data_IF_228819762159
#
_entry.id   IF_228819762159
#
_cell.length_a   1.000
_cell.length_b   1.000
_cell.length_c   1.000
_cell.angle_alpha   90.00
_cell.angle_beta   90.00
_cell.angle_gamma   90.00
#
_symmetry.space_group_name_H-M   'P 1'
#
loop_
_entity.id
_entity.type
_entity.pdbx_description
1 polymer ?
#
# COMPACT_ATOMS: atom_id res chain seq x y z
N UNK A 1 44.97 24.12 11.40
CA UNK A 1 44.19 23.16 11.52
C UNK A 1 43.96 22.91 9.95
N UNK A 2 44.69 22.16 9.27
CA UNK A 2 44.69 22.28 7.65
C UNK A 2 43.66 22.16 7.15
N UNK A 3 43.21 23.33 5.96
CA UNK A 3 42.19 23.26 5.67
C UNK A 3 41.27 21.79 5.04
N UNK A 4 42.21 21.40 4.42
CA UNK A 4 42.21 19.99 3.78
C UNK A 4 41.40 19.17 4.70
N UNK A 5 42.41 18.95 5.52
CA UNK A 5 42.27 18.01 7.01
C UNK A 5 40.59 18.06 7.17
N UNK A 6 40.01 19.49 7.78
CA UNK A 6 38.61 19.75 8.23
C UNK A 6 37.36 19.25 6.99
N UNK A 7 37.85 19.12 5.46
CA UNK A 7 36.95 18.64 4.76
C UNK A 7 37.29 17.33 4.85
N UNK A 8 37.90 16.46 5.18
CA UNK A 8 37.85 15.00 5.07
C UNK A 8 37.30 14.64 6.84
N UNK A 9 36.97 15.68 8.00
CA UNK A 9 36.04 14.94 8.61
C UNK A 9 35.01 15.53 8.72
N UNK A 10 34.62 16.76 7.83
CA UNK A 10 32.87 16.97 7.19
C UNK A 10 32.76 16.01 7.09
N UNK A 11 33.11 15.38 5.35
CA UNK A 11 33.01 14.12 5.08
C UNK A 11 32.55 12.74 5.55
N UNK A 12 33.80 12.33 6.87
CA UNK A 12 33.18 11.49 7.78
C UNK A 12 32.19 11.49 8.35
N UNK A 13 31.92 12.79 9.44
CA UNK A 13 30.58 12.95 9.94
C UNK A 13 29.39 13.30 8.71
N UNK A 14 29.53 13.23 7.68
CA UNK A 14 28.58 13.48 6.73
C UNK A 14 28.21 12.21 6.61
N UNK A 15 29.34 11.34 6.07
CA UNK A 15 28.80 9.77 5.58
C UNK A 15 27.99 9.10 6.77
N UNK A 16 28.60 8.98 8.05
CA UNK A 16 28.45 8.58 9.46
C UNK A 16 26.72 9.24 9.13
N UNK A 17 26.23 10.15 9.39
CA UNK A 17 24.92 11.06 9.50
C UNK A 17 24.18 10.58 8.61
N UNK A 18 24.16 10.11 7.24
CA UNK A 18 23.62 9.44 6.07
C UNK A 18 23.52 7.98 6.27
N UNK A 19 24.36 7.00 6.52
CA UNK A 19 24.23 6.08 7.59
C UNK A 19 23.11 5.47 8.05
N UNK A 20 23.18 6.39 9.30
CA UNK A 20 22.43 6.52 10.17
C UNK A 20 20.82 6.93 9.79
N UNK A 21 20.78 7.93 9.28
CA UNK A 21 19.55 8.33 8.39
C UNK A 21 18.69 7.33 7.59
N UNK A 22 19.72 6.59 6.28
CA UNK A 22 19.12 5.48 5.55
C UNK A 22 18.74 4.09 6.19
N UNK A 23 19.78 3.94 7.18
CA UNK A 23 19.31 2.68 7.89
C UNK A 23 17.95 2.84 8.64
N UNK A 24 17.42 4.02 9.27
CA UNK A 24 16.54 4.17 10.16
C UNK A 24 14.95 4.52 9.49
N UNK A 25 15.23 4.90 8.17
CA UNK A 25 14.57 5.45 6.91
C UNK A 25 13.56 3.93 6.74
N UNK A 26 14.50 2.92 6.71
CA UNK A 26 13.76 1.42 6.46
C UNK A 26 14.79 0.42 6.51
N UNK A 27 15.33 -0.23 7.72
CA UNK A 27 16.07 -1.50 8.13
C UNK A 27 15.73 -2.48 7.59
N UNK A 28 14.66 -2.64 7.22
CA UNK A 28 14.22 -3.79 6.32
C UNK A 28 14.56 -4.05 4.75
N UNK A 29 14.43 -3.02 4.26
CA UNK A 29 15.41 -3.02 2.85
C UNK A 29 16.66 -3.23 2.52
N UNK A 30 16.45 -4.37 1.58
CA UNK A 30 18.06 -4.53 1.65
C UNK A 30 19.04 -3.41 0.56
N UNK A 31 18.33 -2.16 -0.05
CA UNK A 31 18.86 -1.55 -0.55
C UNK A 31 19.52 -0.58 0.78
N UNK A 32 18.54 -0.09 1.37
CA UNK A 32 18.86 0.78 2.23
C UNK A 32 21.01 0.17 3.06
N UNK A 33 20.18 -1.09 3.52
CA UNK A 33 21.03 -1.53 4.43
C UNK A 33 22.44 -1.39 3.58
N UNK A 34 22.58 -1.85 2.47
CA UNK A 34 23.70 -2.03 1.33
C UNK A 34 24.50 -0.36 1.51
N UNK A 35 23.42 0.54 1.09
CA UNK A 35 24.03 2.16 1.00
C UNK A 35 24.48 2.43 2.10
N UNK A 36 23.82 2.10 3.30
CA UNK A 36 24.40 2.87 4.59
C UNK A 36 25.45 1.67 4.94
N UNK A 37 25.93 0.16 4.69
CA UNK A 37 26.84 0.24 4.58
C UNK A 37 28.37 0.75 3.86
N UNK A 38 27.91 1.29 2.83
CA UNK A 38 29.25 2.13 1.95
C UNK A 38 29.45 3.75 2.46
N UNK A 39 27.99 4.04 3.40
CA UNK A 39 28.08 5.17 4.09
C UNK A 39 29.27 4.64 5.27
N UNK A 40 29.31 3.88 5.68
CA UNK A 40 29.76 3.76 7.08
C UNK A 40 31.57 3.10 6.52
N UNK A 41 31.69 2.65 5.66
CA UNK A 41 32.94 2.44 4.93
C UNK A 41 34.01 3.73 4.66
N UNK A 42 32.46 4.67 3.95
CA UNK A 42 32.96 5.74 3.61
C UNK A 42 33.56 6.99 4.57
N UNK A 43 32.73 6.65 5.57
CA UNK A 43 33.63 7.70 6.82
C UNK A 43 34.05 7.32 7.59
N UNK A 44 34.79 5.62 7.62
CA UNK A 44 36.12 5.05 8.22
C UNK A 44 37.06 5.40 6.89
N UNK A 45 37.19 5.64 6.27
CA UNK A 45 38.38 6.28 4.85
C UNK A 45 38.38 7.59 5.05
N UNK A 46 37.19 8.31 5.00
CA UNK A 46 37.22 9.90 5.15
C UNK A 46 38.31 10.20 6.66
N UNK A 47 37.85 9.40 7.79
CA UNK A 47 38.45 9.38 8.97
C UNK A 47 39.68 9.31 9.60
N UNK A 48 40.19 8.02 8.62
CA UNK A 48 41.78 7.58 8.26
C UNK A 48 42.39 9.00 7.03
N UNK A 49 41.45 9.59 6.45
CA UNK A 49 42.42 10.31 5.54
C UNK A 49 42.64 11.77 6.35
N UNK A 50 41.80 12.12 7.50
CA UNK A 50 41.69 13.09 8.61
C UNK A 50 42.85 13.05 9.10
N UNK A 51 43.03 11.63 9.82
CA UNK A 51 43.88 11.35 10.38
C UNK A 51 45.33 11.10 10.01
N UNK A 52 45.63 11.07 8.92
CA UNK A 52 46.70 10.80 8.34
C UNK A 52 47.27 12.56 8.08
N UNK A 53 46.57 13.35 7.74
CA UNK A 53 47.14 15.06 6.92
C UNK A 53 46.92 15.49 8.33
N UNK A 54 46.78 14.72 9.79
CA UNK A 54 46.90 15.51 11.07
C UNK A 54 48.17 14.99 11.50
N UNK A 55 48.79 14.07 10.75
CA UNK A 55 49.76 12.84 11.28
C UNK A 55 50.90 14.06 11.91
N UNK A 56 51.33 14.15 13.65
CA UNK A 56 52.81 14.51 14.23
C UNK A 56 53.90 14.28 13.36
N UNK A 57 54.12 13.35 12.85
CA UNK A 57 55.28 12.31 12.54
C UNK A 57 55.05 11.63 11.85
N UNK A 58 56.11 11.09 10.61
CA UNK A 58 56.19 9.78 9.68
C UNK A 58 55.68 8.70 9.99
N UNK A 59 55.95 8.04 11.06
CA UNK A 59 55.49 7.02 11.69
C UNK A 59 53.86 7.11 11.56
N UNK A 60 53.44 8.21 12.86
CA UNK A 60 52.10 8.29 12.72
C UNK A 60 50.95 8.38 11.50
N UNK A 61 51.79 8.76 10.25
CA UNK A 61 51.26 8.88 9.43
C UNK A 61 51.21 7.73 8.22
N UNK A 62 52.47 6.87 8.80
CA UNK A 62 52.44 5.50 7.91
C UNK A 62 51.21 4.79 8.70
N UNK A 63 51.15 4.59 9.72
CA UNK A 63 49.84 3.86 10.64
C UNK A 63 49.10 4.37 10.08
N UNK A 64 48.44 5.66 9.89
CA UNK A 64 47.24 5.76 9.22
C UNK A 64 47.04 5.77 7.69
N UNK A 65 47.95 5.52 6.89
CA UNK A 65 48.28 5.53 5.57
C UNK A 65 47.87 3.83 5.49
N UNK A 66 48.44 2.94 6.22
CA UNK A 66 47.71 1.66 6.16
C UNK A 66 46.42 0.77 6.71
N UNK A 67 46.02 2.12 7.34
CA UNK A 67 44.85 1.97 8.11
C UNK A 67 43.65 1.75 6.77
N UNK A 68 43.76 2.96 5.97
CA UNK A 68 43.16 3.57 4.64
C UNK A 68 43.31 2.55 3.39
N UNK A 69 42.93 1.10 4.00
CA UNK A 69 43.34 0.03 3.52
C UNK A 69 42.24 -0.89 2.61
N UNK A 70 41.10 -0.28 3.29
CA UNK A 70 39.55 -0.98 3.19
C UNK A 70 38.94 -0.53 1.43
N UNK A 71 39.64 0.52 0.75
CA UNK A 71 38.93 1.32 -0.62
C UNK A 71 38.64 -0.04 -1.06
N UNK A 72 39.64 -1.03 -1.78
CA UNK A 72 39.21 -1.75 -2.78
C UNK A 72 37.65 -2.77 -2.60
N UNK A 73 37.69 -2.65 -1.53
CA UNK A 73 36.02 -3.40 -0.71
C UNK A 73 34.83 -2.74 -0.80
N UNK A 74 35.17 -1.20 -0.64
CA UNK A 74 34.76 -0.12 -0.68
C UNK A 74 34.08 -0.14 -2.33
N UNK A 75 34.60 -0.42 -3.12
CA UNK A 75 33.74 -0.73 -4.74
C UNK A 75 33.34 -2.28 -5.06
N UNK A 76 33.67 -2.87 -4.31
CA UNK A 76 32.74 -4.32 -4.42
C UNK A 76 31.25 -4.38 -3.58
N UNK A 77 31.40 -3.32 -2.51
CA UNK A 77 29.98 -3.08 -1.89
C UNK A 77 29.30 -2.00 -2.71
N UNK A 78 29.81 -1.35 -3.24
CA UNK A 78 29.26 0.09 -4.18
C UNK A 78 28.52 -0.86 -5.60
N UNK A 79 29.13 -2.19 -6.11
CA UNK A 79 28.57 -2.99 -6.95
C UNK A 79 27.34 -4.24 -6.37
N UNK A 80 27.77 -4.34 -5.45
CA UNK A 80 26.67 -4.93 -4.43
C UNK A 80 25.08 -4.19 -4.21
N UNK A 81 25.66 -2.97 -4.06
CA UNK A 81 24.52 -2.11 -3.72
C UNK A 81 24.15 -1.70 -5.09
N UNK A 82 24.47 -1.55 -6.32
CA UNK A 82 23.97 -1.62 -7.63
C UNK A 82 23.32 -2.81 -8.30
N UNK A 83 23.64 -4.52 -7.71
CA UNK A 83 22.99 -5.15 -8.10
C UNK A 83 21.51 -5.42 -6.81
N UNK A 84 21.81 -4.95 -6.38
CA UNK A 84 20.69 -5.26 -5.03
C UNK A 84 19.57 -4.00 -5.98
N UNK A 85 19.95 -2.92 -5.65
CA UNK A 85 18.98 -2.35 -6.71
C UNK A 85 18.13 -2.41 -8.01
N UNK A 86 18.97 -3.04 -8.82
CA UNK A 86 18.50 -3.40 -9.95
C UNK A 86 18.10 -4.90 -9.95
N UNK A 87 17.35 -5.32 -8.89
CA UNK A 87 16.99 -6.35 -9.05
C UNK A 87 17.75 -7.66 -9.04
N UNK A 88 18.77 -7.46 -9.79
CA UNK A 88 19.74 -8.65 -10.38
C UNK A 88 20.34 -9.54 -8.87
N UNK A 89 20.15 -10.00 -7.69
CA UNK A 89 20.01 -10.95 -6.85
C UNK A 89 20.19 -12.43 -6.80
N UNK A 90 20.26 -12.84 -8.31
CA UNK A 90 20.55 -14.09 -9.16
C UNK A 90 21.74 -14.19 -9.49
N UNK A 91 22.28 -13.19 -9.71
CA UNK A 91 24.16 -13.02 -10.26
C UNK A 91 24.81 -12.83 -8.81
N UNK A 92 24.28 -12.85 -7.40
CA UNK A 92 24.67 -12.60 -6.46
C UNK A 92 24.61 -14.20 -5.81
N UNK A 93 23.76 -14.43 -5.79
CA UNK A 93 23.42 -15.70 -5.17
C UNK A 93 24.36 -16.79 -5.34
N UNK A 94 25.47 -17.14 -6.78
CA UNK A 94 26.37 -17.81 -7.71
C UNK A 94 27.30 -17.89 -6.52
N UNK A 95 28.09 -18.68 -6.64
CA UNK A 95 29.07 -18.83 -5.26
C UNK A 95 30.39 -18.16 -6.43
N UNK A 96 30.77 -18.49 -7.87
CA UNK A 96 31.38 -18.16 -8.93
C UNK A 96 31.93 -16.55 -9.34
N UNK A 97 30.21 -15.88 -9.15
CA UNK A 97 30.61 -14.57 -9.28
C UNK A 97 30.80 -13.73 -7.87
N UNK A 98 30.14 -14.18 -6.48
CA UNK A 98 31.10 -13.93 -5.56
C UNK A 98 32.28 -13.86 -5.43
N UNK A 99 32.86 -15.03 -5.57
CA UNK A 99 34.44 -15.34 -5.88
C UNK A 99 35.43 -14.25 -6.45
N UNK A 100 34.86 -13.95 -8.14
CA UNK A 100 35.29 -13.32 -9.13
C UNK A 100 35.27 -11.88 -8.69
N UNK A 101 34.33 -11.12 -7.96
CA UNK A 101 34.34 -9.75 -7.21
C UNK A 101 35.11 -9.60 -6.44
N UNK A 102 34.90 -10.25 -5.48
CA UNK A 102 35.78 -10.49 -4.01
C UNK A 102 37.07 -10.85 -3.73
N UNK A 103 37.62 -11.52 -4.29
CA UNK A 103 38.73 -11.98 -4.58
C UNK A 103 39.94 -11.08 -4.93
N UNK A 104 39.60 -10.12 -6.30
CA UNK A 104 40.36 -9.40 -6.99
C UNK A 104 41.00 -8.34 -5.50
N UNK A 105 39.50 -7.88 -4.97
CA UNK A 105 39.54 -7.03 -3.72
C UNK A 105 40.45 -6.92 -2.38
N UNK A 106 40.18 -8.65 -2.51
CA UNK A 106 40.69 -8.97 -0.91
C UNK A 106 42.45 -9.19 -1.32
N UNK A 107 43.07 -9.22 -2.35
CA UNK A 107 44.20 -9.20 -2.82
C UNK A 107 44.60 -8.22 -2.80
N UNK A 108 44.11 -7.05 -3.62
CA UNK A 108 44.78 -5.48 -3.15
C UNK A 108 44.65 -5.28 -1.74
N UNK A 109 43.33 -5.52 -1.19
CA UNK A 109 43.56 -5.22 0.60
C UNK A 109 44.91 -5.64 1.32
N UNK A 110 45.58 -7.28 0.58
CA UNK A 110 46.47 -7.56 1.47
C UNK A 110 48.17 -7.05 0.75
N UNK A 111 47.88 -7.31 -0.58
CA UNK A 111 49.10 -5.86 -1.06
C UNK A 111 49.35 -4.96 -0.40
N UNK A 112 48.31 -3.88 -0.46
CA UNK A 112 48.35 -2.42 0.20
C UNK A 112 48.98 -2.54 2.32
N UNK A 113 48.29 -3.87 2.54
CA UNK A 113 49.06 -4.11 3.88
C UNK A 113 50.51 -4.50 4.29
N UNK A 114 50.96 -5.53 3.04
CA UNK A 114 52.10 -6.18 3.67
C UNK A 114 52.95 -6.02 2.81
N UNK A 115 53.01 -4.51 1.65
CA UNK A 115 53.63 -4.36 0.55
C UNK A 115 53.19 -2.92 0.33
N UNK A 116 54.48 -2.38 0.18
CA UNK A 116 54.72 -0.71 0.41
C UNK A 116 54.30 -0.27 -1.44
N UNK A 117 54.14 -1.56 -2.31
CA UNK A 117 53.94 -1.48 -3.79
C UNK A 117 52.99 -0.35 -4.04
N UNK A 118 51.68 -0.35 -3.15
CA UNK A 118 50.58 0.41 -3.91
C UNK A 118 51.12 1.93 -3.20
N UNK A 119 51.39 2.10 -1.58
CA UNK A 119 51.29 2.84 -0.83
C UNK A 119 52.89 3.60 -0.66
N UNK A 120 53.40 4.07 -1.60
CA UNK A 120 54.80 4.98 -1.26
C UNK A 120 55.15 5.72 -0.64
N UNK A 121 56.31 6.21 -0.52
CA UNK A 121 56.66 7.04 0.62
C UNK A 121 55.37 8.31 0.81
N UNK A 122 55.14 8.00 2.08
CA UNK A 122 54.97 9.37 2.91
C UNK A 122 54.87 10.77 2.29
N UNK A 123 54.89 12.03 1.62
CA UNK A 123 55.43 13.24 1.40
C UNK A 123 54.21 13.97 2.24
N UNK A 124 55.32 14.95 2.97
CA UNK A 124 54.40 15.93 3.90
C UNK A 124 54.14 17.19 2.44
N UNK A 125 53.38 17.55 2.43
CA UNK A 125 52.68 18.41 1.29
C UNK A 125 51.56 19.57 1.70
N UNK A 126 51.84 20.80 1.32
CA UNK A 126 50.87 22.18 1.82
C UNK A 126 49.41 21.89 2.31
N UNK A 127 48.97 20.84 2.06
CA UNK A 127 47.65 20.15 2.31
C UNK A 127 47.50 18.98 3.41
N UNK A 128 49.12 18.44 4.00
CA UNK A 128 49.17 17.50 5.02
C UNK A 128 49.93 16.20 4.79
N UNK A 129 50.21 15.10 6.00
CA UNK A 129 50.63 13.95 4.96
C UNK A 129 49.83 13.76 3.97
N UNK A 130 50.06 12.80 2.57
CA UNK A 130 49.50 12.29 1.61
C UNK A 130 50.49 10.78 1.45
N UNK A 131 49.96 9.89 0.49
CA UNK A 131 50.38 9.15 -0.21
C UNK A 131 50.60 9.47 -1.55
N UNK A 132 52.29 9.73 -1.55
CA UNK A 132 52.40 9.84 -3.00
C UNK A 132 52.81 8.41 -3.88
N UNK A 133 51.62 8.44 -5.18
CA UNK A 133 51.32 6.67 -5.68
C UNK A 133 52.48 7.14 -6.63
N UNK A 134 53.56 6.13 -6.80
CA UNK A 134 54.40 5.91 -7.85
C UNK A 134 53.42 5.11 -9.30
N UNK A 135 54.10 5.47 -10.24
CA UNK A 135 53.44 4.33 -11.24
C UNK A 135 54.57 3.03 -11.57
N UNK A 136 53.90 2.16 -11.46
CA UNK A 136 54.42 1.01 -11.10
C UNK A 136 53.26 -0.28 -11.85
N UNK A 137 53.70 -0.88 -12.07
CA UNK A 137 52.69 -2.34 -12.77
C UNK A 137 51.67 -2.40 -11.87
N UNK A 138 52.07 -2.29 -10.25
CA UNK A 138 51.21 -3.19 -9.59
C UNK A 138 49.73 -1.95 -9.34
N UNK A 139 50.72 -0.65 -9.49
CA UNK A 139 49.21 0.73 -9.41
C UNK A 139 48.37 0.32 -10.78
N UNK A 140 48.87 0.09 -11.80
CA UNK A 140 48.07 -0.04 -13.02
C UNK A 140 47.50 -0.86 -12.82
N UNK A 141 47.63 -2.39 -12.82
CA UNK A 141 46.97 -3.64 -12.56
C UNK A 141 45.55 -3.13 -11.47
N UNK A 142 45.94 -1.94 -10.39
CA UNK A 142 44.93 -2.15 -9.24
C UNK A 142 44.07 -0.86 -9.99
N UNK A 143 44.33 0.18 -10.99
CA UNK A 143 43.65 1.54 -11.75
C UNK A 143 43.15 0.81 -12.82
N UNK A 144 43.44 -0.62 -13.56
CA UNK A 144 42.59 -0.93 -14.37
C UNK A 144 41.57 -1.90 -13.71
N UNK A 145 41.75 -2.55 -12.52
CA UNK A 145 40.84 -3.46 -11.71
C UNK A 145 39.54 -2.21 -11.58
N UNK A 146 39.99 -0.95 -11.22
CA UNK A 146 39.33 0.21 -10.51
C UNK A 146 38.26 0.18 -11.37
N UNK A 147 39.15 1.37 -12.99
CA UNK A 147 38.36 1.79 -14.02
C UNK A 147 36.87 0.38 -14.58
N UNK A 148 37.35 -1.13 -14.72
CA UNK A 148 36.25 -1.85 -14.79
C UNK A 148 35.62 -1.92 -14.09
N UNK A 149 35.66 -2.05 -12.31
CA UNK A 149 34.40 -1.94 -11.87
C UNK A 149 33.63 -0.52 -12.05
N UNK A 150 33.86 0.52 -12.17
CA UNK A 150 33.39 1.61 -12.38
C UNK A 150 32.38 2.13 -13.81
N UNK A 151 32.98 1.39 -15.02
CA UNK A 151 32.23 0.95 -16.01
C UNK A 151 31.41 0.05 -16.12
N UNK A 152 31.26 -1.42 -15.18
CA UNK A 152 30.67 -2.55 -15.11
C UNK A 152 29.45 -1.74 -14.69
N UNK A 153 30.03 -0.99 -13.19
CA UNK A 153 28.41 -0.27 -11.83
C UNK A 153 27.36 0.67 -13.29
N UNK A 154 28.51 1.47 -13.92
CA UNK A 154 27.47 2.65 -15.00
C UNK A 154 27.11 1.59 -16.14
N UNK A 155 27.27 0.52 -16.50
CA UNK A 155 26.72 -0.54 -17.66
C UNK A 155 25.48 -0.53 -16.62
N UNK A 156 25.51 -1.55 -15.72
CA UNK A 156 24.35 -2.10 -14.96
C UNK A 156 23.37 -1.21 -15.19
N UNK A 157 23.86 0.03 -14.20
CA UNK A 157 22.48 0.98 -13.99
C UNK A 157 22.24 1.42 -15.20
N UNK A 158 22.52 1.99 -16.54
CA UNK A 158 22.81 2.02 -17.33
C UNK A 158 21.60 1.12 -18.18
N UNK A 159 21.98 -0.21 -18.53
CA UNK A 159 20.96 -0.83 -18.97
C UNK A 159 19.68 -0.98 -18.25
N UNK A 160 19.82 -0.69 -16.37
CA UNK A 160 18.21 -0.46 -15.90
C UNK A 160 17.72 0.47 -16.43
N UNK A 161 18.31 1.70 -16.50
CA UNK A 161 17.66 2.91 -16.88
C UNK A 161 17.06 2.90 -18.06
N UNK A 162 17.40 2.25 -19.16
CA UNK A 162 16.88 1.88 -20.23
C UNK A 162 15.50 1.23 -20.48
N UNK A 163 15.87 -0.19 -19.99
CA UNK A 163 14.47 -0.94 -19.34
C UNK A 163 13.25 -0.56 -18.84
N UNK A 164 13.51 0.52 -17.38
CA UNK A 164 12.79 0.58 -16.44
C UNK A 164 11.60 1.58 -16.93
N UNK A 165 10.30 1.08 -16.99
CA UNK A 165 9.56 1.82 -17.13
C UNK A 165 8.64 2.68 -16.46
N UNK A 166 8.97 2.20 -14.88
CA UNK A 166 8.46 3.15 -13.94
C UNK A 166 8.96 4.42 -13.75
N UNK A 167 8.79 5.11 -14.08
CA UNK A 167 9.40 6.82 -13.56
C UNK A 167 10.29 7.29 -12.44
N UNK A 168 9.91 6.78 -11.30
CA UNK A 168 10.22 6.63 -10.09
C UNK A 168 11.57 6.03 -9.67
N UNK A 169 11.81 4.94 -10.35
CA UNK A 169 12.74 3.69 -10.16
C UNK A 169 13.96 4.02 -11.58
N UNK A 170 13.18 4.54 -12.45
CA UNK A 170 14.01 4.69 -13.45
C UNK A 170 14.89 6.41 -13.06
N UNK A 171 13.92 7.35 -12.48
CA UNK A 171 15.28 8.21 -12.18
C UNK A 171 15.82 8.31 -11.00
N UNK A 172 15.77 7.52 -10.34
CA UNK A 172 16.23 7.03 -8.96
C UNK A 172 17.85 6.28 -9.61
N UNK A 173 17.57 5.58 -10.54
CA UNK A 173 18.53 4.69 -11.49
C UNK A 173 19.65 5.82 -11.99
N UNK A 174 19.01 6.84 -12.22
CA UNK A 174 19.87 7.86 -12.20
C UNK A 174 20.93 8.70 -11.64
N UNK A 175 20.19 9.20 -10.46
CA UNK A 175 20.63 9.48 -9.23
C UNK A 175 21.65 8.47 -8.89
N UNK A 176 21.86 7.26 -8.78
CA UNK A 176 22.67 6.31 -8.42
C UNK A 176 23.75 6.43 -8.97
N UNK A 177 23.53 6.33 -10.79
CA UNK A 177 24.64 6.49 -11.45
C UNK A 177 25.74 7.54 -11.67
N UNK A 178 25.08 8.51 -11.80
CA UNK A 178 25.43 10.06 -10.95
C UNK A 178 26.37 9.63 -10.32
N UNK A 179 25.58 9.64 -9.04
CA UNK A 179 26.46 9.75 -7.75
C UNK A 179 27.60 9.05 -7.64
N UNK A 180 27.88 7.76 -8.37
CA UNK A 180 28.81 7.18 -8.42
C UNK A 180 29.95 7.33 -9.62
N UNK A 181 29.68 7.59 -10.71
CA UNK A 181 30.30 8.15 -12.40
C UNK A 181 31.64 9.40 -11.57
N UNK A 182 30.66 10.08 -10.98
CA UNK A 182 31.49 11.63 -10.81
C UNK A 182 32.78 11.71 -9.88
N UNK A 183 32.09 10.99 -8.53
CA UNK A 183 33.24 10.92 -7.52
C UNK A 183 34.60 9.58 -8.28
N UNK A 184 34.25 8.95 -8.45
CA UNK A 184 35.14 7.94 -9.74
C UNK A 184 36.06 8.65 -10.46
N UNK A 185 35.48 9.57 -11.23
CA UNK A 185 36.35 10.41 -12.43
C UNK A 185 36.96 11.48 -11.71
N UNK A 186 36.63 11.82 -10.56
CA UNK A 186 37.56 12.52 -9.54
C UNK A 186 38.53 11.66 -8.96
N UNK A 187 38.57 10.68 -8.00
CA UNK A 187 39.32 9.42 -8.56
C UNK A 187 40.44 8.85 -9.17
N UNK A 188 39.61 8.95 -10.40
CA UNK A 188 40.79 8.41 -11.28
C UNK A 188 41.77 9.74 -11.78
N UNK A 189 41.56 11.01 -11.98
CA UNK A 189 42.00 12.06 -11.52
C UNK A 189 43.73 12.36 -10.64
N UNK A 190 43.49 12.05 -9.53
CA UNK A 190 43.94 11.62 -8.58
C UNK A 190 44.56 10.75 -8.52
N UNK A 191 44.38 9.81 -8.79
CA UNK A 191 45.54 8.20 -8.68
C UNK A 191 46.09 7.66 -9.83
N UNK A 192 45.22 8.37 -10.93
CA UNK A 192 46.30 8.23 -12.40
C UNK A 192 46.84 9.53 -13.51
N UNK A 193 45.89 10.76 -12.75
CA UNK A 193 46.28 11.82 -13.85
C UNK A 193 47.41 12.19 -13.43
N UNK A 194 47.74 12.80 -12.11
CA UNK A 194 48.37 13.35 -11.25
C UNK A 194 49.51 12.88 -11.34
N UNK A 195 50.00 11.30 -11.15
CA UNK A 195 51.30 10.93 -11.07
C UNK A 195 51.90 10.79 -12.54
N UNK A 196 50.98 10.70 -13.85
CA UNK A 196 51.36 10.33 -14.73
C UNK A 196 52.18 11.78 -15.45
N UNK A 197 51.51 13.06 -14.85
CA UNK A 197 51.79 14.11 -15.61
C UNK A 197 52.94 15.20 -14.33
N UNK A 198 53.08 14.04 -13.81
CA UNK A 198 54.13 14.88 -12.39
C UNK A 198 53.40 15.88 -11.73
N UNK A 199 51.72 16.41 -11.67
CA UNK A 199 51.18 17.01 -10.91
C UNK A 199 51.12 17.33 -9.47
N UNK A 200 51.50 18.04 -8.84
CA UNK A 200 50.97 17.83 -7.33
C UNK A 200 49.74 18.33 -7.24
N UNK A 201 48.87 17.50 -7.09
CA UNK A 201 47.51 17.83 -6.29
C UNK A 201 46.67 16.99 -4.83
N UNK A 202 46.05 17.76 -4.71
CA UNK A 202 45.56 17.20 -3.02
C UNK A 202 44.48 16.19 -3.40
N UNK A 203 44.08 14.94 -3.17
CA UNK A 203 43.20 14.46 -3.33
C UNK A 203 41.74 14.42 -2.46
N UNK A 204 40.58 14.30 -3.21
CA UNK A 204 39.79 14.58 -3.01
C UNK A 204 38.56 13.70 -3.19
N UNK A 205 39.06 12.28 -3.65
CA UNK A 205 38.29 11.53 -4.19
C UNK A 205 36.86 10.75 -2.87
N UNK A 206 37.37 11.08 -1.09
CA UNK A 206 36.65 10.46 -0.35
C UNK A 206 35.76 12.19 -0.16
N UNK A 207 36.14 13.28 -0.46
CA UNK A 207 35.01 13.83 -0.53
C UNK A 207 34.21 14.34 -1.87
N UNK A 208 34.66 14.27 -2.74
CA UNK A 208 33.58 13.72 -3.93
C UNK A 208 32.38 12.76 -3.52
N UNK A 209 33.20 11.30 -3.05
CA UNK A 209 32.06 10.01 -2.89
C UNK A 209 31.39 11.11 -1.37
N UNK A 210 31.60 11.50 -0.87
CA UNK A 210 30.55 12.18 0.44
C UNK A 210 29.73 13.30 -0.63
N UNK A 211 29.82 14.10 -1.28
CA UNK A 211 28.85 14.60 -1.99
C UNK A 211 28.25 13.94 -3.13
N UNK A 212 28.77 12.73 -3.72
CA UNK A 212 27.98 11.39 -4.56
C UNK A 212 26.71 10.57 -3.63
N UNK A 213 27.14 10.46 -2.33
CA UNK A 213 26.32 9.76 -1.43
C UNK A 213 24.87 10.74 -1.50
N UNK A 214 25.53 11.92 -1.10
CA UNK A 214 24.29 12.92 -0.97
C UNK A 214 23.67 12.71 -1.88
N UNK A 215 24.09 13.33 -3.15
CA UNK A 215 23.07 13.31 -4.09
C UNK A 215 22.22 11.30 -4.31
N UNK A 216 22.48 10.66 -3.81
CA UNK A 216 22.30 9.34 -4.22
C UNK A 216 21.02 9.33 -2.88
N UNK A 217 21.63 9.97 -1.94
CA UNK A 217 20.09 9.72 -0.28
C UNK A 217 19.43 10.92 -1.00
N UNK A 218 18.99 12.15 -1.67
CA UNK A 218 18.58 12.87 -2.42
C UNK A 218 17.89 12.05 -2.98
N UNK A 219 17.66 11.56 -4.03
CA UNK A 219 17.36 10.76 -4.79
C UNK A 219 16.48 9.63 -4.14
N UNK A 220 17.06 8.73 -3.61
CA UNK A 220 16.61 7.84 -2.76
C UNK A 220 15.21 8.32 -1.65
N UNK A 221 15.15 9.43 -0.98
CA UNK A 221 14.73 10.30 -0.51
C UNK A 221 13.35 10.72 -1.18
N UNK A 222 13.79 11.58 -2.52
CA UNK A 222 12.64 12.03 -3.41
C UNK A 222 11.74 11.07 -4.00
N UNK A 223 12.46 9.83 -4.40
CA UNK A 223 11.54 9.18 -5.39
C UNK A 223 11.31 7.77 -4.43
N UNK A 224 11.57 7.45 -3.15
CA UNK A 224 11.12 6.38 -2.16
C UNK A 224 9.76 7.02 -1.93
N UNK A 225 8.93 8.56 -1.88
CA UNK A 225 8.05 8.81 -1.67
C UNK A 225 6.85 8.49 -1.84
N UNK A 226 7.12 7.79 -3.49
CA UNK A 226 6.23 7.75 -4.83
C UNK A 226 5.86 6.08 -4.84
N UNK A 227 6.89 5.22 -3.88
CA UNK A 227 6.10 3.72 -4.26
C UNK A 227 5.46 3.17 -3.25
N UNK A 228 4.33 3.08 -3.31
CA UNK A 228 3.37 2.47 -2.14
C UNK A 228 4.11 1.01 -2.04
N UNK A 229 4.73 0.75 -1.22
CA UNK A 229 5.18 -1.12 -1.18
C UNK A 229 3.98 -1.66 -1.31
N UNK A 230 3.82 -3.25 -1.72
CA UNK A 230 2.54 -3.59 -1.74
C UNK A 230 2.18 -4.31 -0.86
N UNK A 231 3.69 -4.42 0.20
CA UNK A 231 3.03 -4.84 1.48
C UNK A 231 2.36 -3.54 2.36
N UNK A 232 2.88 -2.28 2.44
CA UNK A 232 2.30 -1.65 2.80
C UNK A 232 0.92 -1.28 2.44
N UNK A 233 1.33 -1.77 1.20
CA UNK A 233 -0.18 -1.22 0.64
C UNK A 233 -1.10 -2.52 1.13
N UNK A 234 -1.24 -3.46 1.13
CA UNK A 234 -1.85 -4.84 1.54
C UNK A 234 -2.38 -4.24 3.14
N UNK A 235 -1.59 -4.13 4.08
CA UNK A 235 -1.31 -3.92 5.40
C UNK A 235 -2.67 -2.81 5.57
N UNK A 236 -2.40 -2.17 5.16
CA UNK A 236 -3.34 -0.45 5.05
C UNK A 236 -4.34 -1.02 4.20
N UNK A 237 -4.67 -1.55 3.75
CA UNK A 237 -6.03 -1.77 2.95
C UNK A 237 -6.76 -3.01 3.89
N UNK A 238 -5.95 -4.02 4.60
CA UNK A 238 -6.31 -5.08 5.97
C UNK A 238 -7.13 -4.10 6.77
N UNK A 239 -6.24 -3.28 6.77
CA UNK A 239 -6.36 -2.57 8.70
C UNK A 239 -8.18 -1.32 8.06
N UNK A 240 -7.73 -0.68 7.08
CA UNK A 240 -8.75 -0.04 6.83
C UNK A 240 -10.22 -0.30 5.90
N UNK A 241 -10.18 -1.75 5.50
CA UNK A 241 -11.09 -2.40 5.15
C UNK A 241 -12.56 -2.71 5.96
N UNK A 242 -13.83 -2.48 6.12
CA UNK A 242 -14.86 -2.75 7.24
C UNK A 242 -15.53 -4.19 6.93
N UNK A 243 -14.96 -4.80 5.99
CA UNK A 243 -15.25 -6.26 6.09
C UNK A 243 -14.55 -6.65 7.35
N UNK A 244 -14.70 -7.93 7.72
CA UNK A 244 -13.77 -8.80 8.36
C UNK A 244 -13.10 -9.87 7.55
N UNK A 245 -11.97 -10.29 7.71
CA UNK A 245 -10.90 -10.77 7.08
C UNK A 245 -10.42 -11.85 8.22
N UNK A 246 -10.31 -12.97 7.82
CA UNK A 246 -9.98 -14.34 8.31
C UNK A 246 -9.20 -14.87 7.44
N UNK A 247 -7.58 -15.22 7.80
CA UNK A 247 -6.72 -15.48 6.76
C UNK A 247 -6.70 -17.56 7.83
N UNK A 248 -6.88 -18.58 7.40
CA UNK A 248 -6.47 -20.06 8.09
C UNK A 248 -5.42 -20.34 7.18
N UNK A 249 -5.02 -21.65 7.48
CA UNK A 249 -4.33 -23.00 7.53
C UNK A 249 -5.19 -23.66 6.54
N UNK A 250 -4.68 -25.10 5.94
CA UNK A 250 -5.43 -26.06 5.29
C UNK A 250 -6.75 -26.72 6.15
N UNK A 251 -6.34 -26.55 7.66
CA UNK A 251 -7.29 -27.67 9.19
C UNK A 251 -8.27 -26.30 9.18
N UNK A 252 -8.31 -25.11 8.74
CA UNK A 252 -9.39 -24.28 9.48
C UNK A 252 -8.87 -23.13 10.65
N UNK A 253 -7.26 -22.86 10.93
CA UNK A 253 -7.13 -23.01 12.19
C UNK A 253 -6.83 -21.57 11.48
N UNK A 254 -6.84 -20.35 12.18
CA UNK A 254 -7.12 -19.39 11.89
C UNK A 254 -5.22 -18.64 12.40
N UNK A 255 -4.67 -18.11 10.79
CA UNK A 255 -3.31 -17.59 11.09
C UNK A 255 -3.36 -15.90 11.06
N UNK A 256 -4.18 -15.33 10.12
CA UNK A 256 -4.46 -13.46 10.25
C UNK A 256 -5.79 -13.61 10.66
N UNK A 257 -5.82 -12.73 11.30
CA UNK A 257 -7.33 -11.87 11.43
C UNK A 257 -6.81 -9.82 11.07
N UNK A 258 -7.51 -9.02 10.44
CA UNK A 258 -7.68 -8.15 10.69
C UNK A 258 -8.42 -7.18 11.53
N UNK A 259 -7.71 -5.82 11.65
CA UNK A 259 -9.16 -5.41 12.52
C UNK A 259 -10.48 -5.26 12.80
N UNK A 260 -11.06 -5.30 11.47
CA UNK A 260 -12.66 -5.30 11.85
C UNK A 260 -13.13 -6.49 11.92
N UNK A 261 -12.58 -7.46 11.62
CA UNK A 261 -12.83 -8.79 12.63
C UNK A 261 -12.61 -8.46 14.68
N UNK A 262 -11.45 -8.35 14.46
CA UNK A 262 -11.36 -8.07 16.23
C UNK A 262 -12.26 -6.87 17.04
N UNK A 263 -12.75 -5.53 16.25
CA UNK A 263 -13.41 -5.05 16.92
C UNK A 263 -14.79 -5.67 16.59
N UNK A 264 -15.36 -5.85 15.77
CA UNK A 264 -17.05 -6.98 15.81
C UNK A 264 -16.69 -8.15 16.23
N UNK A 265 -16.23 -8.80 16.45
CA UNK A 265 -16.22 -10.21 17.57
C UNK A 265 -15.69 -10.04 18.99
N UNK A 266 -15.12 -8.63 18.98
CA UNK A 266 -14.35 -8.37 20.75
C UNK A 266 -13.41 -9.46 20.91
N UNK A 267 -12.56 -10.13 20.34
CA UNK A 267 -11.44 -11.00 20.46
C UNK A 267 -10.39 -10.21 20.14
N UNK A 268 -9.63 -10.45 21.11
CA UNK A 268 -8.11 -9.64 20.47
C UNK A 268 -7.65 -10.94 19.48
N UNK A 269 -6.25 -10.69 19.27
CA UNK A 269 -5.52 -11.19 17.63
C UNK A 269 -5.19 -12.35 18.58
N UNK A 270 -4.82 -12.54 19.24
CA UNK A 270 -3.88 -13.77 20.43
C UNK A 270 -4.79 -14.56 20.63
N UNK A 271 -5.85 -14.36 20.76
CA UNK A 271 -7.02 -14.89 21.35
C UNK A 271 -8.01 -15.58 19.90
N UNK A 272 -7.24 -15.36 18.36
CA UNK A 272 -8.28 -15.66 17.87
C UNK A 272 -7.36 -16.47 16.78
N UNK A 273 -5.98 -16.05 16.91
CA UNK A 273 -4.57 -16.83 15.94
C UNK A 273 -4.44 -18.01 16.72
N UNK A 274 -4.82 -18.92 15.82
CA UNK A 274 -4.61 -20.53 16.38
C UNK A 274 -5.76 -21.58 17.05
N UNK A 275 -6.55 -20.86 17.17
CA UNK A 275 -7.92 -21.39 17.07
C UNK A 275 -8.65 -21.66 15.94
N UNK A 276 -9.38 -22.93 15.67
CA UNK A 276 -10.66 -22.98 14.86
C UNK A 276 -11.36 -21.78 14.29
N UNK A 277 -11.54 -21.44 13.22
CA UNK A 277 -12.31 -20.64 12.60
C UNK A 277 -13.98 -20.84 13.13
N UNK A 278 -14.46 -22.64 12.64
CA UNK A 278 -16.01 -22.86 13.00
C UNK A 278 -15.91 -22.25 14.79
N UNK A 279 -15.12 -22.32 15.47
CA UNK A 279 -15.80 -21.72 16.95
C UNK A 279 -16.41 -20.70 16.83
N UNK A 280 -16.37 -19.91 16.28
CA UNK A 280 -17.17 -18.82 16.26
C UNK A 280 -18.21 -18.18 15.07
N UNK A 281 -18.62 -19.69 14.27
CA UNK A 281 -19.78 -19.49 13.61
C UNK A 281 -21.28 -20.74 14.08
N UNK A 282 -21.62 -20.18 15.02
CA UNK A 282 -22.64 -21.90 16.19
C UNK A 282 -23.57 -22.62 14.57
N UNK A 283 -23.53 -22.01 13.37
CA UNK A 283 -24.93 -22.48 12.36
C UNK A 283 -23.07 -23.27 11.91
N UNK A 284 -22.43 -23.93 12.05
CA UNK A 284 -21.43 -24.70 11.45
C UNK A 284 -21.56 -25.77 10.65
N UNK A 285 -22.46 -26.11 10.53
CA UNK A 285 -22.58 -26.85 8.96
C UNK A 285 -22.63 -26.24 7.57
N UNK A 286 -22.81 -24.84 7.55
CA UNK A 286 -22.67 -24.04 5.99
C UNK A 286 -20.61 -24.35 6.24
N UNK A 287 -19.87 -23.61 6.79
CA UNK A 287 -18.88 -23.35 6.56
C UNK A 287 -17.19 -24.82 6.66
N UNK A 288 -18.02 -25.91 7.27
CA UNK A 288 -17.38 -27.19 6.41
C UNK A 288 -17.48 -27.74 5.80
N UNK A 289 -19.10 -27.89 5.30
CA UNK A 289 -19.22 -28.07 3.74
C UNK A 289 -19.47 -27.13 2.43
N UNK A 290 -18.58 -25.80 3.05
CA UNK A 290 -18.13 -25.24 2.44
C UNK A 290 -16.74 -25.25 1.77
N UNK A 291 -16.03 -25.80 3.03
CA UNK A 291 -14.46 -26.17 2.68
C UNK A 291 -14.50 -27.23 2.31
N UNK A 292 -15.57 -28.33 2.85
CA UNK A 292 -15.40 -29.51 2.30
C UNK A 292 -15.11 -29.62 0.42
N UNK A 293 -16.43 -28.55 0.11
CA UNK A 293 -17.18 -28.53 -1.02
C UNK A 293 -15.90 -27.94 -1.92
N UNK A 294 -14.76 -26.78 -0.99
CA UNK A 294 -13.77 -25.94 -1.79
C UNK A 294 -12.68 -26.85 -1.71
N UNK A 295 -12.61 -27.96 -1.16
CA UNK A 295 -11.46 -29.00 -1.69
C UNK A 295 -11.62 -29.67 -3.00
N UNK A 296 -12.64 -29.52 -3.86
CA UNK A 296 -13.24 -30.62 -4.84
C UNK A 296 -12.64 -29.24 -6.31
N UNK A 297 -12.15 -30.42 -6.93
CA UNK A 297 -11.45 -29.52 -8.12
C UNK A 297 -12.51 -28.69 -9.18
N UNK A 298 -13.56 -28.59 -8.71
CA UNK A 298 -15.15 -27.97 -9.58
C UNK A 298 -15.18 -26.83 -8.84
N UNK A 299 -14.75 -26.56 -7.50
CA UNK A 299 -15.09 -25.50 -6.49
C UNK A 299 -14.63 -24.22 -7.62
N UNK A 300 -15.64 -23.38 -7.59
CA UNK A 300 -15.70 -21.58 -8.17
C UNK A 300 -15.96 -21.11 -6.85
N UNK A 301 -15.34 -19.85 -6.91
CA UNK A 301 -15.31 -18.94 -5.80
C UNK A 301 -16.63 -18.59 -5.12
N UNK A 302 -17.20 -18.82 -4.50
CA UNK A 302 -18.73 -19.26 -3.86
C UNK A 302 -18.94 -17.37 -3.27
N UNK A 303 -20.00 -16.78 -3.79
CA UNK A 303 -20.24 -15.41 -3.02
C UNK A 303 -21.53 -15.47 -2.25
N UNK A 304 -21.55 -14.61 -1.27
CA UNK A 304 -22.41 -14.08 -0.78
C UNK A 304 -23.35 -15.33 0.06
N UNK A 305 -22.79 -16.43 1.07
CA UNK A 305 -23.36 -17.61 1.69
C UNK A 305 -23.78 -16.40 3.44
N UNK A 306 -25.06 -16.34 3.36
CA UNK A 306 -25.55 -15.79 4.45
C UNK A 306 -25.38 -16.79 5.98
N UNK A 307 -24.56 -16.27 6.98
CA UNK A 307 -23.92 -17.40 8.34
C UNK A 307 -24.45 -15.85 9.39
N UNK A 308 -24.31 -16.61 10.07
CA UNK A 308 -24.34 -15.90 11.70
C UNK A 308 -22.87 -16.46 12.40
N UNK A 309 -22.29 -15.23 13.21
CA UNK A 309 -21.37 -15.02 13.64
C UNK A 309 -21.30 -14.95 15.27
N UNK A 310 -20.81 -15.32 15.76
CA UNK A 310 -21.22 -15.25 17.40
C UNK A 310 -19.76 -14.37 18.18
N UNK A 311 -19.88 -13.17 18.79
CA UNK A 311 -19.16 -12.21 19.40
C UNK A 311 -18.58 -12.70 21.18
N UNK A 312 -17.70 -12.55 21.76
CA UNK A 312 -17.12 -12.57 22.77
C UNK A 312 -18.21 -12.76 24.07
N UNK A 313 -19.31 -11.47 23.60
CA UNK A 313 -20.32 -10.89 24.53
C UNK A 313 -21.79 -11.80 24.15
N UNK A 314 -21.56 -12.78 23.09
CA UNK A 314 -22.31 -13.94 22.92
C UNK A 314 -23.47 -13.59 21.78
N UNK A 315 -23.23 -12.17 21.72
CA UNK A 315 -23.94 -11.62 20.69
C UNK A 315 -23.69 -12.03 19.16
N UNK A 316 -25.08 -12.68 18.79
CA UNK A 316 -24.91 -13.05 17.00
C UNK A 316 -25.14 -11.97 16.34
N UNK A 317 -24.59 -12.29 14.79
CA UNK A 317 -24.06 -11.05 14.46
C UNK A 317 -24.58 -11.73 12.38
N UNK A 318 -25.40 -11.37 12.14
CA UNK A 318 -25.63 -11.72 10.89
C UNK A 318 -24.75 -11.54 9.67
N UNK A 319 -24.23 -12.27 8.71
CA UNK A 319 -23.07 -12.00 7.90
C UNK A 319 -22.85 -12.91 7.01
N UNK A 320 -22.65 -11.86 5.48
CA UNK A 320 -22.52 -12.41 4.76
C UNK A 320 -21.11 -12.82 4.07
N UNK A 321 -20.68 -14.29 3.73
CA UNK A 321 -19.48 -14.83 3.98
C UNK A 321 -19.11 -14.94 2.32
N UNK A 322 -18.13 -14.81 1.95
CA UNK A 322 -17.29 -14.88 0.88
C UNK A 322 -16.32 -15.68 1.00
N UNK A 323 -15.83 -17.14 0.43
CA UNK A 323 -14.09 -17.79 1.18
C UNK A 323 -13.68 -17.91 -0.46
N UNK A 324 -12.58 -17.83 -0.04
CA UNK A 324 -11.64 -17.80 -1.52
C UNK A 324 -10.45 -18.99 -1.01
N UNK A 325 -10.14 -19.12 -1.97
CA UNK A 325 -8.49 -20.63 -1.84
C UNK A 325 -7.15 -19.62 -2.06
N UNK A 326 -6.61 -19.92 -1.31
CA UNK A 326 -5.33 -19.01 -0.71
C UNK A 326 -4.08 -20.13 -1.71
N UNK A 327 -3.17 -19.98 -2.93
CA UNK A 327 -2.63 -20.73 -3.60
C UNK A 327 -1.45 -20.50 -3.60
N UNK A 328 0.02 -20.86 -3.73
CA UNK A 328 1.80 -20.60 -4.22
C UNK A 328 1.33 -20.32 -5.46
N UNK A 329 2.43 -19.74 -5.94
CA UNK A 329 3.22 -19.63 -7.65
C UNK A 329 3.37 -21.26 -8.34
N UNK A 330 3.06 -22.21 -7.78
CA UNK A 330 2.81 -23.48 -8.16
C UNK A 330 1.34 -23.79 -7.65
N UNK A 331 0.42 -23.32 -8.05
CA UNK A 331 -1.08 -24.33 -7.54
C UNK A 331 -0.91 -25.14 -6.11
N UNK A 332 0.03 -25.21 -5.37
CA UNK A 332 0.35 -25.64 -3.86
C UNK A 332 -0.94 -24.46 -2.70
N UNK A 333 -2.25 -25.14 -2.99
CA UNK A 333 -2.97 -24.72 -1.63
C UNK A 333 -2.13 -24.54 -0.11
N UNK A 334 -2.32 -23.33 0.24
CA UNK A 334 -2.15 -22.76 1.17
C UNK A 334 -2.47 -22.51 2.46
N UNK A 335 -3.84 -21.93 2.18
CA UNK A 335 -5.32 -22.05 2.87
C UNK A 335 -6.25 -20.71 2.92
N UNK A 336 -7.15 -20.80 3.56
CA UNK A 336 -8.25 -20.27 2.80
C UNK A 336 -8.10 -18.57 3.05
N UNK A 337 -8.87 -17.65 2.41
CA UNK A 337 -9.32 -16.40 2.98
C UNK A 337 -11.16 -16.21 3.23
N UNK A 338 -11.15 -16.19 3.87
CA UNK A 338 -12.66 -15.81 4.15
C UNK A 338 -13.03 -14.17 4.92
N UNK A 339 -14.10 -13.52 3.79
CA UNK A 339 -14.58 -12.00 4.08
C UNK A 339 -15.87 -12.32 4.23
N UNK A 340 -15.91 -12.10 6.02
CA UNK A 340 -16.89 -11.74 6.13
C UNK A 340 -17.87 -10.35 5.95
N UNK A 341 -18.85 -9.44 5.70
CA UNK A 341 -19.69 -8.52 5.80
C UNK A 341 -21.02 -8.12 6.63
N UNK A 342 -20.74 -7.86 7.52
CA UNK A 342 -21.94 -7.57 8.57
C UNK A 342 -23.37 -7.28 7.92
N UNK A 343 -24.46 -7.62 7.89
CA UNK A 343 -25.36 -7.34 7.17
C UNK A 343 -26.80 -7.09 8.10
N UNK A 344 -26.44 -6.81 9.34
CA UNK A 344 -27.21 -6.48 10.28
C UNK A 344 -28.56 -5.47 9.66
N UNK A 345 -27.77 -4.37 9.50
CA UNK A 345 -28.24 -3.13 9.21
C UNK A 345 -29.40 -3.30 7.89
N UNK A 346 -28.96 -4.02 6.84
CA UNK A 346 -29.67 -4.31 5.82
C UNK A 346 -30.77 -5.20 5.84
N UNK A 347 -30.43 -6.26 7.18
CA UNK A 347 -31.85 -7.17 7.39
C UNK A 347 -32.63 -6.77 8.24
N UNK A 348 -32.52 -5.53 8.80
CA UNK A 348 -33.40 -4.85 9.91
C UNK A 348 -33.87 -3.61 8.85
N UNK A 349 -33.61 -3.48 7.65
CA UNK A 349 -34.25 -2.46 6.47
C UNK A 349 -35.33 -3.31 5.67
N UNK A 350 -34.98 -4.87 5.97
CA UNK A 350 -35.75 -5.52 5.12
C UNK A 350 -36.31 -6.18 5.58
N UNK A 351 -36.55 -6.02 6.98
CA UNK A 351 -37.38 -6.83 8.36
C UNK A 351 -38.67 -5.24 8.45
N UNK A 352 -38.29 -3.81 8.81
CA UNK A 352 -39.13 -3.02 8.62
C UNK A 352 -39.53 -2.55 7.37
N UNK A 353 -39.49 -2.85 6.51
CA UNK A 353 -40.34 -2.73 5.39
C UNK A 353 -41.11 -4.02 5.05
N UNK A 354 -40.38 -5.04 5.32
CA UNK A 354 -41.70 -5.85 5.18
C UNK A 354 -42.76 -5.63 6.53
N UNK A 355 -43.05 -5.53 7.90
CA UNK A 355 -43.36 -5.09 8.67
C UNK A 355 -44.48 -4.30 8.24
N UNK A 356 -43.99 -2.92 8.01
CA UNK A 356 -44.61 -1.42 7.36
C UNK A 356 -45.41 -2.18 5.76
N UNK A 357 -45.09 -3.18 4.97
CA UNK A 357 -46.08 -3.73 4.30
C UNK A 357 -46.95 -4.31 4.82
N UNK A 358 -46.82 -5.47 5.33
CA UNK A 358 -47.41 -6.00 6.63
C UNK A 358 -49.12 -5.49 7.00
N UNK A 359 -48.38 -3.83 7.53
CA UNK A 359 -49.33 -3.36 8.14
C UNK A 359 -50.03 -2.47 7.56
N UNK A 360 -49.75 -2.47 6.40
CA UNK A 360 -50.43 -1.49 5.25
C UNK A 360 -51.49 -2.76 4.69
N UNK A 361 -51.25 -4.03 4.43
CA UNK A 361 -52.01 -4.57 3.99
C UNK A 361 -53.15 -5.06 4.54
N UNK A 362 -52.69 -5.91 6.03
CA UNK A 362 -54.09 -5.76 7.05
C UNK A 362 -54.78 -4.62 7.93
N UNK A 363 -54.46 -3.25 7.07
CA UNK A 363 -55.19 -1.93 7.60
C UNK A 363 -56.38 -2.24 7.19
N UNK A 364 -57.76 -1.66 8.48
CA UNK A 364 -59.26 -1.73 8.22
C UNK A 364 -59.69 -0.73 7.00
N UNK A 365 -59.26 0.44 7.02
CA UNK A 365 -59.46 1.37 6.28
C UNK A 365 -58.44 0.97 5.00
N UNK A 366 -59.35 1.53 3.75
CA UNK A 366 -58.65 1.95 2.57
C UNK A 366 -57.68 3.04 2.44
N UNK A 367 -56.60 2.31 1.83
CA UNK A 367 -55.43 3.05 1.53
C UNK A 367 -55.06 3.14 0.40
N UNK A 368 -54.85 4.41 -0.46
CA UNK A 368 -55.27 4.46 -1.98
C UNK A 368 -53.47 5.44 -2.04
N UNK A 369 -52.16 5.48 -2.74
CA UNK A 369 -51.62 6.09 -3.25
C UNK A 369 -51.65 6.93 -4.25
N UNK A 370 -52.02 7.97 -4.81
CA UNK A 370 -51.84 8.37 -6.08
C UNK A 370 -50.03 9.14 -6.64
N UNK A 371 -50.69 9.48 -8.21
CA UNK A 371 -49.12 9.70 -8.55
C UNK A 371 -49.51 11.62 -8.55
N UNK A 372 -48.97 12.35 -7.94
CA UNK A 372 -49.67 13.82 -8.32
C UNK A 372 -49.10 14.23 -9.69
N UNK A 373 -48.44 13.97 -10.81
CA UNK A 373 -48.65 14.28 -11.97
C UNK A 373 -49.62 13.80 -12.72
N UNK A 374 -49.66 12.46 -12.63
CA UNK A 374 -51.05 12.00 -13.84
C UNK A 374 -52.01 11.81 -12.79
N UNK A 375 -52.20 11.68 -11.97
CA UNK A 375 -53.73 11.68 -10.78
C UNK A 375 -53.26 10.03 -10.56
N UNK A 376 -52.98 9.64 -11.25
CA UNK A 376 -53.29 7.35 -11.31
C UNK A 376 -52.74 7.04 -10.15
N UNK A 377 -53.64 6.07 -10.23
CA UNK A 377 -53.43 4.91 -8.65
C UNK A 377 -52.09 4.40 -9.10
N UNK A 378 -51.10 4.17 -7.87
CA UNK A 378 -49.97 3.63 -7.76
C UNK A 378 -49.84 2.56 -6.97
N UNK A 379 -50.55 2.49 -5.75
CA UNK A 379 -50.90 1.55 -5.21
C UNK A 379 -52.03 1.88 -4.32
N UNK A 380 -52.83 0.67 -4.17
CA UNK A 380 -53.72 0.24 -3.54
C UNK A 380 -53.71 -0.62 -2.34
N UNK A 381 -54.07 -0.79 -0.88
CA UNK A 381 -54.12 -2.18 -0.08
C UNK A 381 -55.23 -2.75 -0.53
N UNK A 382 -55.17 -4.07 0.34
CA UNK A 382 -56.72 -4.58 0.19
C UNK A 382 -57.85 -4.70 -0.09
N UNK A 383 -57.96 -3.97 1.39
CA UNK A 383 -59.27 -3.15 2.28
C UNK A 383 -59.82 -2.06 1.28
N UNK A 384 -59.17 -1.50 0.75
CA UNK A 384 -59.49 -0.03 -0.54
C UNK A 384 -60.07 -1.01 -1.67
N UNK A 385 -59.65 -2.15 -2.16
CA UNK A 385 -59.88 -3.01 -3.47
C UNK A 385 -61.26 -3.74 -2.84
N UNK A 386 -61.18 -4.40 -1.70
CA UNK A 386 -62.67 -5.03 -0.60
C UNK A 386 -63.86 -4.18 -0.93
N UNK A 387 -63.50 -2.80 -0.63
CA UNK A 387 -64.57 -1.83 0.11
C UNK A 387 -65.08 -1.02 -1.62
N UNK A 388 -64.37 -1.08 -2.78
CA UNK A 388 -65.31 -0.90 -4.15
C UNK A 388 -64.89 -2.39 -4.90
N UNK A 389 -64.95 -3.08 -4.44
CA UNK A 389 -65.04 -5.05 -5.43
C UNK A 389 -64.19 -4.46 -6.69
N UNK A 390 -62.97 -3.98 -6.61
CA UNK A 390 -62.29 -4.37 -7.51
C UNK A 390 -61.25 -4.94 -7.64
N UNK A 391 -60.60 -5.29 -8.25
CA UNK A 391 -58.84 -6.50 -8.12
C UNK A 391 -57.92 -5.10 -7.84
N UNK A 392 -56.69 -5.34 -7.36
CA UNK A 392 -55.87 -4.11 -7.44
C UNK A 392 -54.99 -3.70 -8.66
N UNK A 393 -55.25 -4.90 -9.79
CA UNK A 393 -54.74 -4.58 -10.77
C UNK A 393 -55.66 -3.90 -11.80
N UNK A 394 -57.02 -3.86 -11.29
CA UNK A 394 -58.08 -2.96 -12.20
C UNK A 394 -57.82 -1.48 -11.72
N UNK A 395 -57.81 -1.79 -10.51
CA UNK A 395 -57.47 0.04 -9.57
C UNK A 395 -56.13 0.68 -10.40
N UNK A 396 -54.80 0.10 -10.47
CA UNK A 396 -53.57 0.73 -10.12
C UNK A 396 -53.63 1.59 -12.11
N UNK A 397 -53.22 2.25 -12.30
CA UNK A 397 -52.74 3.05 -13.38
C UNK A 397 -54.19 3.39 -13.87
N UNK A 398 -55.62 3.82 -13.28
CA UNK A 398 -56.71 4.20 -13.29
C UNK A 398 -56.68 5.96 -12.77
N UNK A 399 -57.62 6.55 -13.03
CA UNK A 399 -57.63 7.59 -11.56
C UNK A 399 -58.77 7.63 -11.13
N UNK A 400 -58.07 8.05 -9.77
CA UNK A 400 -59.35 8.00 -8.41
C UNK A 400 -60.43 8.69 -8.90
N UNK A 401 -60.82 10.03 -9.49
CA UNK A 401 -61.75 10.29 -9.61
C UNK A 401 -62.63 9.04 -10.32
N UNK A 402 -62.76 8.42 -11.13
CA UNK A 402 -63.34 7.32 -11.59
C UNK A 402 -64.27 6.77 -10.81
N UNK A 403 -63.75 6.58 -9.14
CA UNK A 403 -64.32 6.18 -8.34
C UNK A 403 -65.28 6.88 -7.33
N UNK A 404 -65.42 8.03 -7.48
CA UNK A 404 -65.86 9.19 -6.93
C UNK A 404 -67.16 9.74 -7.21
N UNK A 405 -68.07 9.22 -6.54
CA UNK A 405 -69.45 10.09 -7.30
C UNK A 405 -69.40 11.88 -7.01
N UNK A 406 -69.47 11.84 -5.59
CA UNK A 406 -69.61 13.34 -5.25
C UNK A 406 -68.79 13.26 -3.88
N UNK A 407 -68.31 14.95 -3.09
CA UNK A 407 -68.14 15.03 -2.21
C UNK A 407 -69.23 15.52 -1.55
N UNK A 408 -69.56 14.61 -0.23
CA UNK A 408 -70.62 15.56 0.63
C UNK A 408 -70.78 16.67 1.74
N UNK A 409 -69.51 17.13 1.60
CA UNK A 409 -69.03 18.21 2.60
C UNK A 409 -69.34 19.27 1.20
N UNK A 410 -70.53 20.21 2.87
CA UNK A 410 -70.98 21.77 1.94
C UNK A 410 -70.21 22.59 1.66
N UNK A 411 -68.83 22.50 1.45
CA UNK A 411 -67.41 23.47 0.85
C UNK A 411 -67.29 22.66 -0.51
N UNK A 412 -67.51 23.23 -1.65
CA UNK A 412 -66.79 22.72 -3.09
C UNK A 412 -65.51 22.49 -2.76
N UNK A 413 -65.11 21.30 -2.50
CA UNK A 413 -63.62 20.81 -2.22
C UNK A 413 -63.97 20.10 -3.74
N UNK A 414 -62.94 20.52 -4.69
CA UNK A 414 -62.56 19.71 -5.72
C UNK A 414 -61.22 18.34 -5.66
N UNK A 415 -61.28 17.41 -5.80
CA UNK A 415 -60.02 16.69 -5.71
C UNK A 415 -59.00 17.50 -6.24
N UNK A 416 -58.99 18.17 -7.16
CA UNK A 416 -57.59 19.11 -7.35
C UNK A 416 -57.26 20.37 -6.32
N UNK A 417 -58.18 20.68 -5.46
CA UNK A 417 -58.07 21.57 -4.88
C UNK A 417 -57.35 21.06 -3.41
N UNK A 418 -57.87 20.05 -3.06
CA UNK A 418 -57.61 19.53 -2.05
C UNK A 418 -56.19 18.96 -2.11
N UNK A 419 -55.45 18.28 -3.43
CA UNK A 419 -54.38 18.31 -3.43
C UNK A 419 -53.56 18.89 -4.09
N UNK A 420 -53.83 20.40 -4.61
CA UNK A 420 -52.85 21.60 -4.53
C UNK A 420 -52.23 22.22 -3.55
N UNK A 421 -53.08 21.86 -2.07
CA UNK A 421 -52.21 22.43 -0.54
C UNK A 421 -51.19 21.92 -0.80
N UNK A 422 -50.48 22.71 -0.58
CA UNK A 422 -48.44 22.36 -0.40
C UNK A 422 -48.53 22.48 1.22
N UNK A 423 -48.13 21.14 1.81
CA UNK A 423 -47.51 21.35 3.05
C UNK A 423 -48.39 19.98 3.81
N UNK A 424 -47.73 19.86 5.24
CA UNK A 424 -47.80 18.88 6.34
C UNK A 424 -49.65 18.50 6.54
N UNK A 425 -50.60 19.13 5.82
CA UNK A 425 -51.89 19.32 6.47
C UNK A 425 -52.36 18.12 6.20
N UNK A 426 -53.57 17.62 6.81
CA UNK A 426 -54.44 16.52 6.41
C UNK A 426 -55.48 17.38 5.94
N UNK A 427 -56.02 16.49 5.51
CA UNK A 427 -56.97 17.52 4.52
C UNK A 427 -58.42 16.11 4.98
N UNK A 428 -59.42 15.90 5.75
CA UNK A 428 -60.43 14.71 5.89
C UNK A 428 -61.92 15.56 4.77
N UNK A 429 -62.35 14.37 4.07
CA UNK A 429 -64.21 14.89 3.50
C UNK A 429 -64.49 13.68 3.44
N UNK A 430 -65.85 13.75 3.59
CA UNK A 430 -66.65 13.07 3.40
C UNK A 430 -67.47 13.35 2.00
N UNK A 431 -66.84 11.48 1.51
CA UNK A 431 -67.05 11.51 -0.31
C UNK A 431 -67.97 10.45 0.13
N UNK A 432 -69.03 10.57 -1.50
CA UNK A 432 -69.61 8.87 -1.93
C UNK A 432 -68.66 8.23 -3.54
N UNK A 433 -68.51 7.55 -2.70
CA UNK A 433 -67.71 6.28 -3.83
C UNK A 433 -68.95 5.35 -4.36
N UNK A 434 -68.15 4.96 -5.84
CA UNK A 434 -68.93 4.01 -6.73
C UNK A 434 -68.05 2.69 -6.63
N UNK A 435 -69.05 1.45 -5.91
CA UNK A 435 -68.53 0.52 -6.40
C UNK A 435 -69.14 0.14 -7.68
N UNK A 436 -68.14 -0.89 -7.91
CA UNK A 436 -67.89 -2.12 -9.61
C UNK A 436 -69.78 -2.59 -9.76
N UNK A 437 -70.34 -2.80 -8.71
CA UNK A 437 -71.86 -3.37 -8.89
C UNK A 437 -72.57 -1.28 -9.01
N UNK A 438 -72.09 -0.60 -9.38
CA UNK A 438 -72.58 0.65 -8.98
C UNK A 438 -73.25 1.21 -8.24
N UNK A 439 -72.91 0.68 -6.54
CA UNK A 439 -73.62 0.73 -5.46
C UNK A 439 -73.08 2.30 -4.38
N UNK A 440 -73.74 2.79 -4.44
CA UNK A 440 -73.17 4.50 -3.97
C UNK A 440 -73.05 4.16 -2.13
N UNK A 441 -71.71 4.44 -1.75
CA UNK A 441 -71.64 4.15 -0.33
C UNK A 441 -71.16 5.71 -0.04
N UNK A 442 -71.39 6.79 1.23
CA UNK A 442 -70.37 7.56 1.75
C UNK A 442 -69.33 6.40 2.73
N UNK A 443 -68.13 7.78 2.04
CA UNK A 443 -66.93 7.25 2.85
C UNK A 443 -66.06 8.16 3.68
N UNK A 444 -65.18 8.70 4.67
CA UNK A 444 -64.68 9.20 5.18
C UNK A 444 -63.01 9.18 4.74
N UNK A 445 -62.79 10.09 3.75
CA UNK A 445 -60.99 9.85 2.89
C UNK A 445 -60.57 10.98 3.72
N UNK A 446 -59.39 10.81 4.31
CA UNK A 446 -58.57 11.42 4.70
C UNK A 446 -56.81 11.56 3.49
N UNK A 447 -56.81 12.78 3.13
CA UNK A 447 -55.81 12.78 1.98
C UNK A 447 -54.29 13.58 2.61
N UNK A 448 -53.00 13.40 2.65
CA UNK A 448 -52.13 13.78 2.98
C UNK A 448 -50.98 13.76 2.02
N UNK A 449 -50.42 14.98 1.55
CA UNK A 449 -49.21 14.74 0.79
C UNK A 449 -48.28 14.39 0.64
N UNK A 450 -47.31 12.92 0.48
CA UNK A 450 -46.29 12.77 0.90
C UNK A 450 -45.03 13.24 0.35
N UNK A 451 -44.10 13.91 0.66
CA UNK A 451 -43.64 14.45 -0.33
C UNK A 451 -41.98 12.85 -0.36
N UNK A 452 -41.75 12.63 -1.91
CA UNK A 452 -40.61 12.05 -2.11
C UNK A 452 -39.99 12.16 -2.29
N UNK A 453 -38.50 12.15 -1.71
CA UNK A 453 -37.36 12.51 -1.52
C UNK A 453 -36.75 12.37 -2.52
N UNK A 454 -37.12 11.20 -3.45
CA UNK A 454 -36.14 10.82 -4.55
C UNK A 454 -36.45 11.29 -5.84
N UNK A 455 -37.53 12.43 -5.93
CA UNK A 455 -37.75 13.53 -7.62
C UNK A 455 -36.77 14.35 -7.14
N UNK A 456 -36.23 14.01 -8.61
CA UNK A 456 -34.93 15.45 -8.88
C UNK A 456 -35.61 16.41 -8.79
N UNK A 457 -35.14 17.36 -8.24
CA UNK A 457 -35.55 19.06 -8.39
C UNK A 457 -35.35 19.35 -9.24
N UNK A 458 -36.75 19.54 -10.47
CA UNK A 458 -36.66 20.09 -12.04
C UNK A 458 -36.86 19.17 -13.07
N UNK A 459 -38.14 18.82 -13.30
CA UNK A 459 -38.61 18.68 -14.83
C UNK A 459 -40.01 19.68 -14.71
#
# INVERSE_FOLDING_TARGET
MNSFAFVSLASAIISLVLAALVYASNSKSKVNRFFSITCILMAYTAFAEYSLRQSRNTAAALVWAKIDVLWPLIMVVILHFALAYTEQWKILSKKRALILIYVPAMCFTIIVITTNYLTSEIKQAWWGWANESQFNATTLITNIWFISMVVLIGFIMWRYYIKQKDHAKKHLAKYIAIGYTIPSLVGMLTGLLSPLLSIQMPDMTVSAWTVGGLFIWYGMWKYRLFTVEPSMAAENILDTMSDLLFLTDLDGKITTVNRAAMDTIGYRQEELVGNELRAYFPQADITMNTIRKMHSPEFKEAKDYQATLQSKTGKIIPVSISPSLLQHEHGKRIGYLFIARDITTRQQMEDSIRKLNLAMEQASDGIVIISTIDRKISYVNDAFSDMLGYTPQELIGTQLRHYINRFLTNKIETLSGILSVPGNSTHTAEIEHVRKDGYLFPSLASFAHIKNEYTPSGS
#
